data_IF_692658255555
#
_entry.id   IF_692658255555
#
_cell.length_a   1.000
_cell.length_b   1.000
_cell.length_c   1.000
_cell.angle_alpha   90.00
_cell.angle_beta   90.00
_cell.angle_gamma   90.00
#
_symmetry.space_group_name_H-M   'P 1'
#
loop_
_entity.id
_entity.type
_entity.pdbx_description
1 polymer ?
#
# COMPACT_ATOMS: atom_id res chain seq x y z
N UNK A 1 -9.46 14.61 18.19
CA UNK A 1 -8.19 13.92 18.10
C UNK A 1 -9.11 13.07 18.71
N UNK A 2 -9.23 12.43 20.00
CA UNK A 2 -9.62 11.27 20.27
C UNK A 2 -10.23 9.87 19.62
N UNK A 3 -11.46 10.97 19.30
CA UNK A 3 -12.60 10.49 18.06
C UNK A 3 -12.35 9.84 17.51
N UNK A 4 -11.35 10.71 16.17
CA UNK A 4 -10.68 10.55 15.08
C UNK A 4 -10.01 9.43 15.20
N UNK A 5 -8.70 9.45 16.07
CA UNK A 5 -8.10 7.90 16.00
C UNK A 5 -9.18 7.30 16.53
N UNK A 6 -10.12 6.74 17.13
CA UNK A 6 -11.22 5.50 17.37
C UNK A 6 -12.13 5.49 16.43
N UNK A 7 -12.17 6.22 15.19
CA UNK A 7 -12.68 5.71 13.98
C UNK A 7 -11.94 5.04 13.20
N UNK A 8 -10.62 5.72 13.41
CA UNK A 8 -10.03 5.16 12.42
C UNK A 8 -9.49 3.68 12.69
N UNK A 9 -9.25 3.68 14.05
CA UNK A 9 -9.63 2.32 14.34
C UNK A 9 -10.55 1.49 13.75
N UNK A 10 -12.02 1.68 13.86
CA UNK A 10 -12.77 1.07 13.79
C UNK A 10 -12.98 0.40 12.25
N UNK A 11 -12.34 1.91 11.63
CA UNK A 11 -12.42 1.52 10.12
C UNK A 11 -11.08 -0.30 9.48
N UNK A 12 -10.12 0.09 10.52
CA UNK A 12 -8.67 -0.94 10.60
C UNK A 12 -9.56 -2.41 10.84
N UNK A 13 -10.04 -2.37 12.02
CA UNK A 13 -10.77 -3.55 12.76
C UNK A 13 -12.23 -3.71 11.56
N UNK A 14 -12.94 -3.87 10.97
CA UNK A 14 -13.54 -3.53 10.20
C UNK A 14 -13.76 -3.87 8.81
N UNK A 15 -12.56 -3.58 8.64
CA UNK A 15 -12.07 -3.48 7.14
C UNK A 15 -13.04 -2.55 6.10
N UNK A 16 -13.26 -1.37 6.78
CA UNK A 16 -14.20 0.14 5.84
C UNK A 16 -13.67 0.52 5.21
N UNK A 17 -14.06 1.08 3.59
CA UNK A 17 -13.60 1.16 2.75
C UNK A 17 -14.41 2.46 2.47
N UNK A 18 -14.22 3.47 4.06
CA UNK A 18 -14.45 5.01 3.71
C UNK A 18 -13.16 5.86 3.33
N UNK A 19 -13.16 5.98 2.35
CA UNK A 19 -11.53 6.20 1.81
C UNK A 19 -11.92 7.99 2.26
N UNK A 20 -13.14 8.78 1.88
CA UNK A 20 -13.12 10.12 1.80
C UNK A 20 -13.52 10.97 3.29
N UNK A 21 -13.62 10.04 3.88
CA UNK A 21 -13.85 10.19 6.14
C UNK A 21 -12.60 10.12 6.07
N UNK A 22 -11.77 9.27 6.09
CA UNK A 22 -10.01 8.72 6.47
C UNK A 22 -9.29 10.00 5.69
N UNK A 23 -9.61 10.40 4.86
CA UNK A 23 -8.88 11.57 3.91
C UNK A 23 -9.50 12.65 4.72
N UNK A 24 -10.90 13.01 5.00
CA UNK A 24 -11.46 14.23 5.86
C UNK A 24 -10.87 14.28 7.00
N UNK A 25 -10.89 13.35 8.02
CA UNK A 25 -10.33 13.48 9.24
C UNK A 25 -8.78 13.45 9.17
N UNK A 26 -7.81 13.33 8.27
CA UNK A 26 -6.54 13.79 8.52
C UNK A 26 -6.19 15.09 7.88
N UNK A 27 -7.17 15.58 6.88
CA UNK A 27 -6.96 17.11 6.64
C UNK A 27 -7.39 17.85 7.85
N UNK A 28 -8.24 17.53 7.72
CA UNK A 28 -9.11 18.33 9.39
C UNK A 28 -8.57 18.10 10.31
N UNK A 29 -8.19 17.43 11.33
CA UNK A 29 -7.55 17.28 12.70
C UNK A 29 -6.24 16.57 12.86
N UNK A 30 -6.31 14.91 12.33
CA UNK A 30 -4.54 14.48 12.22
C UNK A 30 -3.32 15.47 11.79
N UNK A 31 -3.36 15.72 10.78
CA UNK A 31 -2.09 16.53 10.32
C UNK A 31 -1.68 17.62 11.09
N UNK A 32 -2.12 18.10 11.78
CA UNK A 32 -2.25 19.24 12.58
C UNK A 32 -2.00 19.25 13.98
N UNK A 33 -2.13 17.82 14.74
CA UNK A 33 -1.68 17.16 15.69
C UNK A 33 -0.09 16.15 15.96
N UNK A 34 0.73 16.32 16.53
CA UNK A 34 1.75 15.52 16.70
C UNK A 34 0.92 14.38 17.60
N UNK A 35 1.11 13.24 17.06
CA UNK A 35 0.68 11.84 17.18
C UNK A 35 1.94 11.02 17.24
N UNK A 36 2.99 11.51 18.18
CA UNK A 36 4.02 10.59 18.65
C UNK A 36 3.74 9.93 20.04
N UNK A 37 2.40 10.82 20.66
CA UNK A 37 2.35 9.91 21.49
C UNK A 37 1.32 9.03 21.48
N UNK A 38 1.50 8.22 20.10
CA UNK A 38 0.17 7.39 19.53
C UNK A 38 1.12 6.01 20.01
N UNK A 39 2.54 6.13 19.83
CA UNK A 39 3.38 4.97 19.47
C UNK A 39 3.32 4.15 18.06
N UNK A 40 3.38 3.14 17.62
CA UNK A 40 3.26 2.54 16.87
C UNK A 40 2.02 2.25 16.41
N UNK A 41 1.04 2.65 16.77
CA UNK A 41 -0.04 3.36 15.86
C UNK A 41 -0.12 4.59 15.31
N UNK A 42 0.77 5.07 15.13
CA UNK A 42 0.92 6.75 14.21
C UNK A 42 1.40 6.04 13.02
N UNK A 43 2.20 5.05 12.81
CA UNK A 43 2.51 4.23 11.70
C UNK A 43 1.03 3.66 10.87
N UNK A 44 0.43 2.98 11.94
CA UNK A 44 -0.79 2.03 10.98
C UNK A 44 -1.76 3.48 10.19
N UNK A 45 -2.00 4.61 10.98
CA UNK A 45 -2.72 5.76 10.79
C UNK A 45 -1.95 6.30 9.15
N UNK A 46 -0.87 6.41 9.56
CA UNK A 46 -0.17 7.36 8.05
C UNK A 46 -0.50 5.76 6.76
N UNK A 47 -0.10 4.95 7.00
CA UNK A 47 -0.68 3.95 6.06
C UNK A 47 -1.78 3.44 5.79
N UNK A 48 -3.00 3.95 6.73
CA UNK A 48 -4.44 4.05 6.76
C UNK A 48 -4.84 5.02 5.40
N UNK A 49 -3.96 6.49 6.10
CA UNK A 49 -4.64 7.29 4.94
C UNK A 49 -3.80 7.59 3.74
N UNK A 50 -2.34 6.72 3.42
CA UNK A 50 -1.76 6.99 2.55
C UNK A 50 -2.73 6.16 1.33
N UNK A 51 -3.28 5.03 1.63
CA UNK A 51 -3.97 4.26 0.89
C UNK A 51 -5.46 5.01 0.77
N UNK A 52 -6.16 5.52 1.26
CA UNK A 52 -7.12 6.16 1.42
C UNK A 52 -7.05 7.65 0.64
N UNK A 53 -5.62 8.63 0.08
CA UNK A 53 -5.30 9.32 -0.42
C UNK A 53 -5.28 8.92 -1.85
N UNK A 54 -4.50 7.58 -1.74
CA UNK A 54 -4.47 7.00 -3.16
C UNK A 54 -6.15 6.84 -3.94
N UNK A 55 -6.41 6.08 -3.41
CA UNK A 55 -8.22 6.34 -3.73
C UNK A 55 -8.73 7.35 -4.12
N UNK A 56 -8.41 8.97 -3.45
CA UNK A 56 -8.87 9.60 -3.30
C UNK A 56 -8.52 10.86 -4.78
N UNK A 57 -7.68 10.22 -5.04
CA UNK A 57 -6.38 10.51 -6.07
C UNK A 57 -5.71 12.03 -5.27
N UNK A 58 -5.52 11.91 -4.19
CA UNK A 58 -4.60 12.83 -3.20
C UNK A 58 -3.23 12.63 -3.34
N UNK A 59 -2.17 12.90 -4.17
CA UNK A 59 -0.88 12.19 -4.81
C UNK A 59 0.17 13.23 -3.78
N UNK A 60 -0.36 14.29 -3.41
CA UNK A 60 0.46 15.21 -2.29
C UNK A 60 0.29 14.55 -1.16
N UNK A 61 -0.90 14.37 -0.69
CA UNK A 61 -1.05 13.73 0.75
C UNK A 61 -0.37 12.58 1.15
N UNK A 62 -0.74 11.34 -0.16
CA UNK A 62 -0.09 10.25 -0.05
C UNK A 62 1.40 10.24 0.05
N UNK A 63 2.12 10.67 -0.92
CA UNK A 63 3.64 11.03 -0.86
C UNK A 63 4.00 11.49 0.42
N UNK A 64 3.21 12.52 1.38
CA UNK A 64 3.73 13.16 2.57
C UNK A 64 3.62 11.91 3.62
N UNK A 65 2.92 11.25 3.62
CA UNK A 65 2.48 10.15 4.45
C UNK A 65 3.66 9.09 4.36
N UNK A 66 4.00 8.81 2.72
CA UNK A 66 5.08 7.59 2.67
C UNK A 66 6.57 8.25 3.25
N UNK A 67 6.87 9.40 2.79
CA UNK A 67 7.94 9.83 3.35
C UNK A 67 8.44 9.61 4.58
N UNK A 68 7.35 9.88 5.14
CA UNK A 68 7.23 9.39 6.71
C UNK A 68 7.43 8.22 7.27
N UNK A 69 6.95 7.43 6.34
CA UNK A 69 6.59 5.60 6.53
C UNK A 69 8.86 5.41 6.11
N UNK A 70 9.25 6.12 5.40
CA UNK A 70 10.25 5.91 4.84
C UNK A 70 11.30 6.07 5.65
N UNK A 71 11.16 7.58 6.24
CA UNK A 71 12.20 7.84 7.22
C UNK A 71 11.81 6.95 8.74
N UNK A 72 11.16 6.50 8.94
CA UNK A 72 10.66 5.22 10.01
C UNK A 72 11.69 3.92 9.71
N UNK A 73 11.45 3.72 8.66
CA UNK A 73 11.55 2.10 8.87
C UNK A 73 12.48 1.50 7.37
N UNK A 74 13.15 2.87 6.87
CA UNK A 74 14.26 2.75 5.60
C UNK A 74 13.37 2.18 4.32
N UNK A 75 14.06 2.69 3.44
CA UNK A 75 13.67 2.48 2.15
C UNK A 75 13.79 0.55 1.84
N UNK A 76 14.78 0.30 2.94
CA UNK A 76 15.03 -1.43 2.65
C UNK A 76 14.09 -2.68 3.35
N UNK A 77 12.90 -1.52 3.89
CA UNK A 77 11.42 -2.23 4.47
C UNK A 77 10.58 -2.69 3.27
N UNK A 78 10.33 -4.06 3.15
CA UNK A 78 9.18 -4.55 1.69
C UNK A 78 8.06 -3.64 2.04
N UNK A 79 7.64 -3.84 2.91
CA UNK A 79 6.36 -3.28 3.16
C UNK A 79 6.26 -1.88 2.78
N UNK A 80 7.45 -0.96 3.08
CA UNK A 80 7.20 0.47 3.12
C UNK A 80 7.69 0.26 1.43
N UNK A 81 8.57 -0.16 0.84
CA UNK A 81 8.63 -0.29 -0.59
C UNK A 81 7.66 -0.89 -1.86
N UNK A 82 6.67 -1.42 -1.11
CA UNK A 82 5.43 -1.97 -1.57
C UNK A 82 4.92 -0.60 -1.69
N UNK A 83 4.65 0.46 -0.49
CA UNK A 83 3.73 1.30 -0.55
C UNK A 83 4.42 2.86 -1.81
N UNK A 84 5.43 2.59 -1.87
CA UNK A 84 6.41 3.06 -2.68
C UNK A 84 6.03 3.02 -4.37
N UNK A 85 6.16 1.26 -4.78
CA UNK A 85 5.65 1.07 -5.56
C UNK A 85 3.48 1.44 -6.40
N UNK A 86 2.97 1.37 -5.24
CA UNK A 86 1.79 2.08 -5.64
C UNK A 86 1.70 3.43 -5.71
N UNK A 87 2.53 3.73 -4.87
CA UNK A 87 2.44 5.73 -5.32
C UNK A 87 2.70 5.65 -6.59
N UNK A 88 3.81 4.92 -7.33
CA UNK A 88 4.04 5.44 -8.35
C UNK A 88 2.93 4.41 -9.62
N UNK A 89 2.47 3.79 -8.84
CA UNK A 89 1.27 2.86 -10.26
C UNK A 89 0.02 4.09 -9.93
N UNK A 90 -0.16 4.72 -9.17
CA UNK A 90 -1.65 5.33 -8.93
C UNK A 90 -0.99 7.27 -9.90
N UNK A 91 0.17 7.54 -9.89
CA UNK A 91 0.62 8.50 -10.67
C UNK A 91 1.07 8.19 -12.06
N UNK A 92 0.38 6.99 -12.46
CA UNK A 92 0.99 6.39 -14.21
C UNK A 92 2.33 6.09 -14.29
N UNK A 93 3.19 5.96 -13.32
CA UNK A 93 4.47 5.51 -13.30
C UNK A 93 4.29 4.45 -13.47
N UNK A 94 4.37 3.86 -13.86
CA UNK A 94 4.06 2.42 -14.19
C UNK A 94 5.44 1.39 -14.33
N UNK A 95 6.37 2.04 -14.97
CA UNK A 95 7.46 1.41 -15.13
C UNK A 95 8.76 1.34 -14.07
N UNK A 96 8.76 2.25 -13.41
CA UNK A 96 8.94 2.32 -12.02
C UNK A 96 8.15 1.46 -10.98
N UNK A 97 7.16 1.85 -11.19
CA UNK A 97 6.25 0.64 -10.15
C UNK A 97 6.54 -0.97 -10.17
N UNK A 98 6.94 -1.20 -12.10
CA UNK A 98 7.08 -2.64 -12.64
C UNK A 98 8.23 -3.12 -12.08
N UNK A 99 9.24 -2.00 -12.20
CA UNK A 99 10.68 -2.53 -11.33
C UNK A 99 11.12 -2.46 -9.96
N UNK A 100 10.25 -1.80 -9.31
CA UNK A 100 9.76 -2.75 -7.36
C UNK A 100 9.27 -3.84 -7.14
N UNK A 101 8.79 -4.00 -8.58
CA UNK A 101 7.58 -5.16 -8.08
C UNK A 101 8.30 -6.72 -9.22
N UNK A 102 9.09 -5.90 -9.63
CA UNK A 102 10.43 -7.27 -9.98
C UNK A 102 11.71 -7.46 -9.16
N UNK A 103 12.02 -6.66 -8.82
CA UNK A 103 13.03 -6.13 -7.80
C UNK A 103 12.47 -7.59 -6.27
N UNK A 104 11.22 -7.10 -6.00
CA UNK A 104 10.60 -7.78 -4.50
C UNK A 104 10.31 -9.26 -4.80
N UNK A 105 9.89 -9.54 -6.63
CA UNK A 105 9.72 -10.85 -6.76
C UNK A 105 10.87 -11.36 -6.72
N UNK A 106 12.30 -10.79 -7.58
CA UNK A 106 13.68 -11.47 -7.33
C UNK A 106 13.84 -11.93 -5.89
N UNK A 107 13.86 -11.22 -4.53
CA UNK A 107 14.26 -11.52 -3.38
C UNK A 107 13.50 -12.57 -2.93
N UNK A 108 11.85 -12.45 -3.02
CA UNK A 108 11.22 -13.80 -2.39
C UNK A 108 10.20 -13.81 -3.50
N UNK A 109 9.88 -14.99 -3.89
CA UNK A 109 9.47 -15.52 -5.21
C UNK A 109 7.78 -16.12 -4.50
N UNK A 110 7.65 -16.49 -3.80
CA UNK A 110 7.02 -16.42 -2.71
C UNK A 110 5.96 -15.77 -2.26
N UNK A 111 6.29 -14.51 -2.18
CA UNK A 111 5.60 -12.93 -1.87
C UNK A 111 4.51 -13.02 -2.31
N UNK A 112 3.15 -13.36 -1.73
CA UNK A 112 1.35 -13.18 -2.51
C UNK A 112 1.51 -11.88 -2.45
N UNK A 113 1.43 -10.98 -1.98
CA UNK A 113 1.12 -9.45 -1.94
C UNK A 113 1.56 -9.10 -3.58
N UNK A 114 3.14 -9.06 -3.16
CA UNK A 114 4.10 -8.47 -4.29
C UNK A 114 3.43 -8.71 -5.75
N UNK A 115 2.89 -10.45 -5.94
CA UNK A 115 2.94 -11.05 -7.17
C UNK A 115 1.13 -10.61 -7.70
N UNK A 116 0.29 -10.15 -6.46
CA UNK A 116 -1.06 -10.27 -6.77
C UNK A 116 -1.02 -8.45 -7.24
N UNK A 117 0.18 -7.81 -6.54
CA UNK A 117 -0.09 -6.39 -7.19
C UNK A 117 0.84 -6.17 -8.12
N UNK A 118 1.82 -6.99 -9.07
CA UNK A 118 2.28 -7.23 -10.27
C UNK A 118 1.23 -7.52 -11.18
N UNK A 119 0.39 -8.43 -11.02
CA UNK A 119 -1.09 -8.87 -12.23
C UNK A 119 -1.60 -7.28 -11.73
N UNK A 120 -1.96 -7.19 -10.81
CA UNK A 120 -2.80 -5.62 -10.95
C UNK A 120 -2.54 -5.18 -11.69
N UNK A 121 -1.15 -4.29 -11.73
CA UNK A 121 -0.39 -3.26 -12.51
C UNK A 121 -0.83 -3.97 -14.13
N UNK A 122 -0.42 -5.24 -14.33
CA UNK A 122 -0.54 -5.78 -15.56
C UNK A 122 -1.71 -5.52 -15.92
N UNK A 123 -2.94 -5.58 -15.25
CA UNK A 123 -4.30 -5.09 -15.88
C UNK A 123 -4.39 -3.70 -15.78
N UNK A 124 -3.58 -2.90 -15.40
CA UNK A 124 -4.37 -1.85 -15.33
C UNK A 124 -3.35 -1.47 -17.05
N UNK A 125 -2.20 -2.23 -17.24
CA UNK A 125 -1.80 -1.66 -18.49
C UNK A 125 -2.59 -2.09 -20.14
N UNK A 126 -3.57 -2.82 -19.49
CA UNK A 126 -4.26 -4.11 -20.96
C UNK A 126 -3.29 -4.77 -21.14
N UNK A 127 -2.19 -5.55 -20.19
CA UNK A 127 -1.68 -6.00 -20.70
C UNK A 127 -2.09 -7.66 -19.97
N UNK A 128 -3.21 -8.14 -20.87
CA UNK A 128 -3.97 -9.45 -20.01
C UNK A 128 -3.16 -10.71 -19.96
N UNK A 129 -2.72 -10.82 -21.35
CA UNK A 129 -1.71 -11.96 -21.56
C UNK A 129 -0.51 -12.24 -20.70
N UNK A 130 0.22 -11.09 -19.98
CA UNK A 130 0.96 -10.94 -19.15
C UNK A 130 0.51 -11.53 -17.88
N UNK A 131 -0.84 -10.58 -17.46
CA UNK A 131 -1.46 -11.09 -16.04
C UNK A 131 -1.63 -12.66 -16.20
N UNK A 132 -2.30 -13.10 -17.04
CA UNK A 132 -2.74 -14.63 -17.13
C UNK A 132 -1.64 -15.41 -16.71
N UNK A 133 -0.26 -15.18 -17.36
CA UNK A 133 0.81 -16.06 -17.23
C UNK A 133 1.30 -15.83 -15.82
N UNK A 134 1.47 -14.61 -15.20
CA UNK A 134 1.54 -14.56 -13.91
C UNK A 134 0.50 -14.96 -12.77
N UNK A 135 -0.87 -14.89 -13.48
CA UNK A 135 -1.12 -15.69 -12.32
C UNK A 135 -1.08 -17.16 -11.99
N UNK A 136 -0.94 -17.85 -13.22
CA UNK A 136 -0.46 -19.51 -13.37
C UNK A 136 0.50 -19.90 -12.08
N UNK A 137 1.49 -18.93 -12.75
CA UNK A 137 2.76 -18.98 -11.86
C UNK A 137 2.73 -19.15 -10.34
N UNK A 138 1.76 -18.16 -10.31
CA UNK A 138 1.19 -17.75 -8.92
C UNK A 138 0.43 -19.00 -8.53
N UNK A 139 -0.43 -19.44 -9.07
CA UNK A 139 -1.50 -20.64 -8.39
C UNK A 139 -0.06 -22.05 -8.29
N UNK A 140 0.44 -22.30 -9.12
CA UNK A 140 1.56 -23.19 -9.05
C UNK A 140 2.53 -23.28 -7.83
N UNK A 141 2.90 -22.13 -7.67
CA UNK A 141 3.90 -21.87 -6.41
C UNK A 141 2.88 -22.08 -5.02
N UNK A 142 1.92 -21.32 -4.59
CA UNK A 142 0.78 -21.59 -3.87
C UNK A 142 0.23 -22.63 -3.68
N UNK A 143 0.34 -23.98 -5.07
CA UNK A 143 -0.25 -25.42 -4.98
C UNK A 143 1.07 -25.87 -4.07
N UNK A 144 2.38 -25.80 -4.74
CA UNK A 144 3.77 -25.89 -3.87
C UNK A 144 3.70 -26.32 -2.58
N UNK A 145 3.30 -25.08 -1.65
CA UNK A 145 3.18 -24.41 -0.81
C UNK A 145 2.16 -25.31 -0.02
N UNK A 146 1.07 -25.48 -0.15
CA UNK A 146 -0.19 -26.00 0.29
C UNK A 146 0.09 -27.79 0.24
N UNK A 147 1.11 -28.65 -0.97
CA UNK A 147 1.24 -29.72 -0.61
C UNK A 147 2.48 -30.82 0.87
N UNK A 148 3.35 -28.96 0.59
CA UNK A 148 4.34 -29.30 1.40
C UNK A 148 4.29 -29.59 3.30
#
# INVERSE_FOLDING_TARGET
MQSAIEKLRIYRDENYRSHDEIVDLWTEILSKRNLSSLGDEKWLILEQVFKAALHCSKSAMANDCLEQLEKQFTKTSRRVTVLRAMYYESIGAFAEAEEIYATLETEEETDAIVRKRKISLLKEQNQIREAIQHLNSYLELYQVILEL
#
